data_IF_897677449826
#
_entry.id   IF_897677449826
#
_cell.length_a   1.000
_cell.length_b   1.000
_cell.length_c   1.000
_cell.angle_alpha   90.00
_cell.angle_beta   90.00
_cell.angle_gamma   90.00
#
_symmetry.space_group_name_H-M   'P 1'
#
loop_
_entity.id
_entity.type
_entity.pdbx_description
1 polymer ?
#
# COMPACT_ATOMS: atom_id res chain seq x y z
N UNK A 1 0.26 -18.25 -7.65
CA UNK A 1 -0.78 -18.01 -8.73
C UNK A 1 -1.52 -17.03 -8.38
N UNK A 2 -1.30 -15.68 -8.97
CA UNK A 2 -2.03 -14.83 -8.63
C UNK A 2 -2.81 -14.19 -10.11
N UNK A 3 -3.86 -14.50 -9.58
CA UNK A 3 -5.01 -14.48 -10.88
C UNK A 3 -5.77 -12.79 -10.77
N UNK A 4 -5.16 -12.01 -11.73
CA UNK A 4 -6.08 -11.01 -12.08
C UNK A 4 -6.69 -10.99 -13.97
N UNK A 5 -7.76 -10.91 -13.52
CA UNK A 5 -9.30 -10.73 -14.15
C UNK A 5 -10.21 -9.94 -14.42
N UNK A 6 -9.66 -8.63 -15.52
CA UNK A 6 -10.56 -7.82 -15.83
C UNK A 6 -11.43 -8.19 -17.25
N UNK A 7 -12.59 -8.38 -17.61
CA UNK A 7 -12.73 -8.57 -18.40
C UNK A 7 -13.93 -7.80 -19.07
N UNK A 8 -14.02 -7.31 -20.85
CA UNK A 8 -14.98 -6.59 -21.61
C UNK A 8 -15.41 -7.47 -23.14
N UNK A 9 -16.43 -6.29 -23.37
CA UNK A 9 -16.75 -6.62 -25.01
C UNK A 9 -18.04 -7.97 -25.20
N UNK A 10 -19.18 -8.07 -25.46
CA UNK A 10 -19.99 -7.81 -26.35
C UNK A 10 -20.16 -8.80 -27.70
N UNK A 11 -20.88 -9.50 -28.64
CA UNK A 11 -22.22 -9.24 -28.72
C UNK A 11 -22.53 -10.02 -29.52
N UNK A 12 -23.85 -10.46 -30.00
CA UNK A 12 -24.84 -10.95 -30.99
C UNK A 12 -24.65 -11.84 -31.63
N UNK A 13 -25.48 -12.80 -31.73
CA UNK A 13 -26.41 -13.20 -33.68
C UNK A 13 -27.93 -13.54 -32.79
N UNK A 14 -28.99 -13.52 -33.79
CA UNK A 14 -30.32 -13.41 -33.46
C UNK A 14 -30.72 -14.61 -34.15
N UNK A 15 -32.07 -15.11 -33.35
CA UNK A 15 -33.24 -15.42 -35.03
C UNK A 15 -33.44 -17.20 -34.92
N UNK A 16 -33.96 -17.65 -33.70
CA UNK A 16 -35.28 -19.22 -33.63
C UNK A 16 -35.68 -19.10 -32.52
N UNK A 17 -36.76 -18.08 -31.98
CA UNK A 17 -37.02 -18.60 -30.41
C UNK A 17 -38.39 -17.63 -29.98
N UNK A 18 -38.55 -17.07 -31.10
CA UNK A 18 -40.14 -16.08 -30.68
C UNK A 18 -40.79 -17.18 -30.05
N UNK A 19 -41.40 -18.18 -30.75
CA UNK A 19 -42.52 -19.09 -30.26
C UNK A 19 -42.09 -19.38 -28.45
N UNK A 20 -40.54 -19.74 -28.63
CA UNK A 20 -40.34 -20.47 -27.38
C UNK A 20 -40.48 -19.41 -26.27
N UNK A 21 -40.26 -17.94 -26.52
CA UNK A 21 -40.02 -16.88 -25.91
C UNK A 21 -41.26 -16.48 -25.24
N UNK A 22 -42.49 -16.78 -26.12
CA UNK A 22 -43.85 -16.50 -25.44
C UNK A 22 -44.30 -17.47 -24.43
N UNK A 23 -43.82 -18.67 -24.83
CA UNK A 23 -44.53 -19.83 -23.92
C UNK A 23 -43.65 -20.13 -22.51
N UNK A 24 -42.18 -19.71 -22.38
CA UNK A 24 -41.40 -19.59 -21.51
C UNK A 24 -41.64 -18.17 -20.69
N UNK A 25 -41.95 -17.25 -21.04
CA UNK A 25 -42.34 -16.02 -20.70
C UNK A 25 -43.95 -15.95 -19.56
N UNK A 26 -44.66 -16.81 -19.57
CA UNK A 26 -45.85 -16.96 -19.61
C UNK A 26 -45.55 -18.12 -18.13
N UNK A 27 -44.68 -18.73 -18.24
CA UNK A 27 -44.31 -20.13 -17.53
C UNK A 27 -43.56 -19.50 -16.01
N UNK A 28 -42.63 -18.53 -16.08
CA UNK A 28 -41.71 -17.73 -16.02
C UNK A 28 -42.41 -16.10 -14.81
N UNK A 29 -43.50 -15.99 -15.49
CA UNK A 29 -44.19 -15.08 -14.97
C UNK A 29 -45.10 -15.58 -13.86
N UNK A 30 -45.33 -16.90 -13.79
CA UNK A 30 -46.35 -17.44 -12.71
C UNK A 30 -45.14 -18.37 -11.20
N UNK A 31 -44.24 -18.43 -11.67
CA UNK A 31 -43.22 -18.83 -10.93
C UNK A 31 -42.69 -17.78 -9.88
N UNK A 32 -43.49 -17.63 -8.48
CA UNK A 32 -43.10 -16.36 -7.78
C UNK A 32 -41.34 -16.96 -7.14
N UNK A 33 -40.20 -16.68 -7.36
CA UNK A 33 -39.55 -17.34 -7.09
C UNK A 33 -38.86 -16.49 -5.96
N UNK A 34 -39.48 -17.24 -4.27
CA UNK A 34 -39.44 -16.47 -3.15
C UNK A 34 -38.09 -15.79 -2.69
N UNK A 35 -37.34 -16.13 -3.36
CA UNK A 35 -35.88 -15.80 -3.20
C UNK A 35 -35.42 -14.32 -3.65
N UNK A 36 -36.07 -13.82 -4.32
CA UNK A 36 -35.76 -12.21 -4.53
C UNK A 36 -36.87 -11.34 -4.18
N UNK A 37 -37.87 -11.78 -3.45
CA UNK A 37 -38.35 -11.19 -2.21
C UNK A 37 -38.20 -11.13 -1.04
N UNK A 38 -37.57 -12.21 -0.90
CA UNK A 38 -36.80 -12.70 0.61
C UNK A 38 -35.49 -12.14 0.58
N UNK A 39 -34.73 -11.70 -0.37
CA UNK A 39 -33.47 -11.00 -0.25
C UNK A 39 -34.22 -9.55 -0.50
N UNK A 40 -35.27 -9.13 -1.31
CA UNK A 40 -35.52 -7.77 -0.97
C UNK A 40 -36.14 -7.18 0.07
N UNK A 41 -36.94 -8.16 0.95
CA UNK A 41 -37.38 -7.83 2.41
C UNK A 41 -36.04 -7.96 3.10
N UNK A 42 -35.41 -9.00 3.25
CA UNK A 42 -33.83 -8.72 4.14
C UNK A 42 -33.46 -7.16 3.74
N UNK A 43 -33.09 -6.79 2.42
CA UNK A 43 -32.23 -5.58 2.51
C UNK A 43 -32.58 -4.27 2.72
N UNK A 44 -34.19 -4.37 2.56
CA UNK A 44 -35.23 -2.62 2.72
C UNK A 44 -35.38 -3.31 4.64
N UNK A 45 -35.32 -4.44 5.22
CA UNK A 45 -35.39 -4.37 6.87
C UNK A 45 -34.46 -3.77 7.25
N UNK A 46 -33.02 -4.48 6.75
CA UNK A 46 -31.56 -4.34 7.29
C UNK A 46 -31.22 -2.99 7.27
N UNK A 47 -31.62 -1.72 6.08
CA UNK A 47 -31.51 -0.71 5.62
C UNK A 47 -32.52 0.57 6.81
N UNK A 48 -33.55 -0.28 6.85
CA UNK A 48 -34.52 0.50 8.04
C UNK A 48 -34.19 0.15 9.03
N UNK A 49 -33.34 -0.97 9.62
CA UNK A 49 -33.16 -0.93 11.15
C UNK A 49 -32.18 -0.45 11.18
N UNK A 50 -31.07 -0.38 10.21
CA UNK A 50 -29.82 0.23 10.50
C UNK A 50 -29.58 1.73 11.43
N UNK A 51 -30.37 2.24 10.84
CA UNK A 51 -30.68 3.68 11.49
C UNK A 51 -31.47 4.13 12.50
N UNK A 52 -32.52 3.07 12.83
CA UNK A 52 -33.32 3.26 14.29
C UNK A 52 -33.36 2.81 15.43
N UNK A 53 -31.64 2.45 15.77
CA UNK A 53 -31.01 2.60 17.01
C UNK A 53 -30.57 3.66 17.51
N UNK A 54 -29.43 3.78 18.72
CA UNK A 54 -28.50 5.01 19.26
C UNK A 54 -26.88 4.48 17.74
N UNK A 55 -26.84 6.35 17.84
CA UNK A 55 -25.80 6.45 17.14
C UNK A 55 -24.23 5.80 17.96
N UNK A 56 -24.28 4.84 18.27
CA UNK A 56 -22.89 4.40 18.95
C UNK A 56 -21.47 5.11 18.19
N UNK A 57 -20.82 5.96 18.78
CA UNK A 57 -19.61 6.76 18.48
C UNK A 57 -18.63 5.65 18.01
N UNK A 58 -18.21 5.79 17.07
CA UNK A 58 -17.01 4.33 16.93
C UNK A 58 -16.24 4.47 18.15
N UNK A 59 -15.66 3.61 18.70
CA UNK A 59 -14.77 3.60 19.93
C UNK A 59 -14.00 3.37 18.80
N UNK A 60 -12.54 4.65 19.18
CA UNK A 60 -11.27 4.72 18.14
C UNK A 60 -10.46 3.01 18.54
N UNK A 61 -11.13 2.53 19.06
CA UNK A 61 -10.23 0.85 19.41
C UNK A 61 -10.87 -0.36 18.14
N UNK A 62 -12.04 0.10 17.76
CA UNK A 62 -12.96 -0.57 16.89
C UNK A 62 -11.90 -1.23 15.79
N UNK A 63 -11.48 -3.01 15.89
CA UNK A 63 -10.47 -3.02 15.02
C UNK A 63 -10.25 -3.22 13.57
N UNK A 64 -11.56 -2.52 12.82
CA UNK A 64 -11.85 -2.53 12.04
C UNK A 64 -11.59 -1.28 11.11
N UNK A 65 -11.45 0.38 11.91
CA UNK A 65 -11.06 1.39 11.23
C UNK A 65 -9.79 1.84 11.02
N UNK A 66 -8.93 1.10 11.46
CA UNK A 66 -7.57 1.51 11.15
C UNK A 66 -6.93 0.79 9.57
N UNK A 67 -7.44 -0.53 9.08
CA UNK A 67 -7.40 -1.07 8.44
C UNK A 67 -8.16 -0.05 6.88
N UNK A 68 -9.41 0.35 6.95
CA UNK A 68 -9.94 0.79 5.72
C UNK A 68 -9.46 2.50 5.73
N UNK A 69 -8.96 3.18 6.35
CA UNK A 69 -8.90 4.63 6.43
C UNK A 69 -7.62 4.58 7.41
N UNK A 70 -6.46 4.64 7.33
CA UNK A 70 -5.13 4.74 8.08
C UNK A 70 -5.07 5.99 8.31
N UNK A 71 -4.78 6.34 9.33
CA UNK A 71 -4.50 7.92 9.75
C UNK A 71 -3.38 8.55 9.22
N UNK A 72 -2.92 9.72 8.96
CA UNK A 72 -2.38 10.87 8.44
C UNK A 72 -1.16 11.43 9.79
N UNK A 73 0.34 11.13 9.26
CA UNK A 73 1.39 11.34 10.05
C UNK A 73 1.47 12.48 11.13
N UNK A 74 0.41 13.40 10.71
CA UNK A 74 -0.05 14.83 11.26
C UNK A 74 -0.98 14.68 12.89
N UNK A 75 -2.07 13.44 12.52
CA UNK A 75 -2.95 12.92 13.14
C UNK A 75 -2.70 11.97 14.58
N UNK A 76 -1.64 12.08 14.37
CA UNK A 76 -0.84 10.88 15.55
C UNK A 76 -0.92 11.36 16.25
N UNK A 77 -1.17 11.17 17.68
CA UNK A 77 -1.54 11.05 19.38
C UNK A 77 -1.06 9.93 19.85
N UNK A 78 0.00 10.49 20.87
CA UNK A 78 0.51 9.17 22.18
C UNK A 78 -0.50 8.15 22.67
N UNK A 79 -1.79 9.09 22.86
CA UNK A 79 -2.76 8.05 23.18
C UNK A 79 -3.23 6.82 21.88
N UNK A 80 -3.48 7.37 21.05
CA UNK A 80 -3.72 6.44 19.72
C UNK A 80 -2.25 4.92 19.61
N UNK A 81 -1.14 5.85 19.55
CA UNK A 81 0.29 4.69 19.79
C UNK A 81 0.34 3.85 21.09
N UNK A 82 -0.37 4.33 22.20
CA UNK A 82 -0.39 2.92 23.67
C UNK A 82 -1.51 2.29 23.31
N UNK A 83 -2.96 2.72 22.39
CA UNK A 83 -4.14 1.92 22.39
C UNK A 83 -3.52 0.57 21.39
N UNK A 84 -3.06 0.83 20.60
CA UNK A 84 -2.31 0.02 19.36
C UNK A 84 -1.45 -0.64 20.03
N UNK A 85 -0.97 -0.14 21.22
CA UNK A 85 0.03 -1.47 22.11
C UNK A 85 1.68 -1.27 21.49
N UNK A 86 1.80 0.23 20.87
CA UNK A 86 3.30 0.33 20.36
C UNK A 86 4.19 0.12 21.60
N UNK A 87 3.46 0.90 22.98
CA UNK A 87 4.58 0.67 23.76
C UNK A 87 5.27 -0.60 24.84
N UNK A 88 4.53 -1.71 23.98
CA UNK A 88 5.50 -2.79 25.00
C UNK A 88 5.76 -3.64 24.39
N UNK A 89 7.33 -3.46 24.89
CA UNK A 89 8.35 -4.68 23.79
C UNK A 89 8.63 -5.89 24.54
N UNK A 90 9.76 -6.42 24.22
CA UNK A 90 9.69 -7.50 25.04
C UNK A 90 9.97 -7.82 26.20
N UNK A 91 10.10 -9.19 26.73
CA UNK A 91 10.88 -9.60 28.20
C UNK A 91 12.09 -9.23 28.55
N UNK A 92 12.22 -8.42 29.66
CA UNK A 92 13.39 -7.80 29.96
C UNK A 92 14.77 -9.05 29.82
N UNK A 93 14.67 -10.37 29.60
CA UNK A 93 15.75 -11.03 29.97
C UNK A 93 16.11 -11.44 27.97
N UNK A 94 15.53 -10.78 27.56
CA UNK A 94 15.97 -10.69 25.77
C UNK A 94 16.13 -9.64 25.42
N UNK A 95 16.32 -8.85 26.26
CA UNK A 95 16.58 -7.06 25.92
C UNK A 95 17.83 -6.64 25.27
N UNK A 96 17.97 -6.28 24.21
CA UNK A 96 19.14 -5.68 23.24
C UNK A 96 19.85 -4.75 24.28
N UNK A 97 20.74 -4.37 24.77
CA UNK A 97 21.47 -3.10 25.12
C UNK A 97 21.37 -2.31 24.16
N UNK A 98 21.50 -2.57 23.19
CA UNK A 98 21.35 -1.06 21.81
C UNK A 98 20.37 -0.17 22.08
N UNK A 99 19.37 -0.62 22.36
CA UNK A 99 18.20 0.04 22.24
C UNK A 99 17.82 0.83 23.82
N UNK A 100 19.00 0.29 24.91
CA UNK A 100 18.54 1.36 26.07
C UNK A 100 18.16 3.11 25.89
N UNK A 101 18.21 3.68 24.50
CA UNK A 101 18.04 5.21 24.51
C UNK A 101 16.18 5.28 24.52
N UNK A 102 15.74 3.68 23.85
CA UNK A 102 14.32 4.26 22.98
C UNK A 102 13.23 3.29 24.62
N UNK A 103 13.72 2.45 25.42
CA UNK A 103 13.33 2.54 26.61
C UNK A 103 12.88 3.38 27.53
N UNK A 104 11.84 3.27 27.73
CA UNK A 104 11.19 4.46 29.37
C UNK A 104 11.39 3.69 30.37
N UNK A 105 11.12 2.34 30.67
CA UNK A 105 11.37 1.48 31.82
C UNK A 105 11.26 0.31 32.01
N UNK A 106 10.98 -0.43 32.51
CA UNK A 106 10.38 -1.65 32.70
C UNK A 106 9.28 -2.17 33.82
N UNK A 107 8.23 -2.66 33.60
CA UNK A 107 7.19 -3.26 34.59
C UNK A 107 6.59 -4.60 34.13
N UNK A 108 6.72 -4.99 35.01
CA UNK A 108 5.80 -6.46 34.79
C UNK A 108 6.61 -7.84 33.86
N UNK A 109 8.26 -7.36 33.99
CA UNK A 109 9.00 -8.37 33.36
C UNK A 109 9.20 -7.42 32.18
N UNK A 110 8.65 -6.73 31.41
CA UNK A 110 8.40 -6.45 29.95
C UNK A 110 8.97 -5.15 29.97
N UNK A 111 9.55 -5.04 29.37
CA UNK A 111 10.60 -3.47 28.74
C UNK A 111 9.31 -2.57 28.16
N UNK A 112 9.31 -1.35 28.54
CA UNK A 112 8.61 -0.37 28.22
C UNK A 112 9.11 0.58 27.61
N UNK A 113 8.50 0.91 25.94
CA UNK A 113 9.17 1.63 24.96
C UNK A 113 8.67 3.22 25.22
N UNK A 114 9.55 3.98 24.74
CA UNK A 114 9.41 5.53 25.14
C UNK A 114 8.18 6.32 23.71
N UNK A 115 6.61 6.37 23.80
CA UNK A 115 6.06 6.41 22.92
C UNK A 115 6.50 8.11 22.29
N UNK A 116 6.72 8.84 23.36
CA UNK A 116 7.22 10.04 22.92
C UNK A 116 8.41 10.19 21.70
N UNK A 117 9.70 9.10 21.75
CA UNK A 117 10.40 8.84 20.92
C UNK A 117 9.49 8.26 19.63
N UNK A 118 9.02 6.88 20.26
CA UNK A 118 8.21 6.39 18.93
C UNK A 118 7.53 7.36 17.74
N UNK A 119 6.75 8.56 18.45
CA UNK A 119 6.26 9.34 17.66
C UNK A 119 7.20 10.36 16.91
N UNK A 120 8.29 10.74 16.81
CA UNK A 120 9.19 11.85 16.48
C UNK A 120 10.01 10.80 15.64
N UNK A 121 10.10 9.10 15.92
CA UNK A 121 10.87 8.52 14.83
C UNK A 121 9.71 7.95 13.97
N UNK A 122 8.63 7.68 13.98
CA UNK A 122 7.41 7.11 13.23
C UNK A 122 7.51 8.41 11.51
N UNK A 123 7.24 9.78 12.78
CA UNK A 123 7.10 11.35 11.83
C UNK A 123 8.51 11.13 10.97
N UNK A 124 9.21 11.19 11.31
CA UNK A 124 10.53 11.48 10.47
C UNK A 124 10.77 10.07 9.16
N UNK A 125 10.13 8.82 9.46
CA UNK A 125 10.05 7.73 9.05
C UNK A 125 9.22 8.27 7.80
N UNK A 126 7.86 8.83 7.78
CA UNK A 126 6.84 9.21 6.93
C UNK A 126 7.31 10.41 6.27
N UNK A 127 8.49 11.40 6.86
CA UNK A 127 8.76 12.53 5.98
C UNK A 127 9.73 11.89 5.15
N UNK A 128 10.56 10.71 5.23
CA UNK A 128 11.45 10.38 4.62
C UNK A 128 10.57 9.34 2.68
N UNK A 129 9.26 8.66 3.85
CA UNK A 129 8.55 7.91 2.91
C UNK A 129 7.69 8.92 1.76
N UNK A 130 7.19 10.16 1.89
CA UNK A 130 6.88 10.67 1.36
C UNK A 130 8.06 11.80 0.64
N UNK A 131 9.36 12.26 0.46
CA UNK A 131 9.78 12.68 0.11
C UNK A 131 9.96 11.46 -1.33
N UNK A 132 10.65 10.48 -1.16
CA UNK A 132 10.99 9.22 -2.25
C UNK A 132 9.96 8.79 -3.01
N UNK A 133 8.28 9.14 -1.99
CA UNK A 133 7.65 8.88 -2.85
C UNK A 133 7.13 10.03 -4.13
N UNK A 134 7.31 11.19 -3.66
CA UNK A 134 7.18 12.15 -4.73
C UNK A 134 8.15 12.37 -5.28
N UNK A 135 9.48 11.40 -5.62
CA UNK A 135 10.85 11.83 -6.34
C UNK A 135 10.10 10.87 -7.27
N UNK A 136 9.10 9.81 -7.29
CA UNK A 136 8.75 8.46 -7.90
C UNK A 136 9.92 7.81 -7.72
N UNK A 137 10.33 7.34 -6.80
CA UNK A 137 11.46 6.34 -5.89
C UNK A 137 10.61 4.77 -6.07
N UNK A 138 11.21 3.88 -6.02
CA UNK A 138 10.27 2.47 -5.99
C UNK A 138 10.59 1.64 -4.45
N UNK A 139 9.33 2.13 -3.16
CA UNK A 139 9.34 1.47 -2.37
C UNK A 139 8.65 0.26 -2.03
N UNK A 140 9.42 -0.78 -1.43
CA UNK A 140 9.14 -2.25 -0.92
C UNK A 140 8.59 -2.19 0.52
N UNK A 141 7.52 -2.89 0.40
CA UNK A 141 6.76 -3.06 1.96
C UNK A 141 7.43 -4.79 2.26
N UNK A 142 7.92 -4.49 2.98
CA UNK A 142 8.23 -6.40 3.37
C UNK A 142 7.74 -6.39 4.99
N UNK A 143 6.92 -8.06 4.90
CA UNK A 143 5.92 -8.34 6.40
C UNK A 143 5.71 -9.47 6.07
N UNK A 144 6.47 -10.31 6.38
CA UNK A 144 6.69 -11.82 5.94
C UNK A 144 6.16 -12.67 7.50
N UNK A 145 5.67 -12.54 8.39
CA UNK A 145 4.74 -13.01 9.11
C UNK A 145 3.52 -13.60 8.73
N UNK A 146 3.49 -14.89 8.72
CA UNK A 146 1.82 -15.73 7.98
C UNK A 146 0.62 -14.65 8.96
N UNK A 147 -0.27 -14.90 8.20
CA UNK A 147 -2.05 -14.68 9.04
C UNK A 147 -2.14 -12.65 8.49
N UNK A 148 -2.49 -12.07 9.54
CA UNK A 148 -2.62 -10.93 9.33
C UNK A 148 -1.65 -9.92 8.72
N UNK A 149 -0.53 -9.65 9.06
CA UNK A 149 1.07 -8.74 8.75
C UNK A 149 0.88 -9.00 7.12
N UNK A 150 0.64 -10.33 6.90
CA UNK A 150 0.51 -10.64 5.28
C UNK A 150 -0.20 -9.08 4.44
N UNK A 151 -2.17 -9.48 4.95
CA UNK A 151 -2.70 -9.06 4.61
C UNK A 151 -2.41 -7.27 4.89
N UNK A 152 -1.84 -7.04 5.86
CA UNK A 152 -1.81 -5.66 6.88
C UNK A 152 -0.26 -4.94 5.10
N UNK A 153 0.89 -6.03 4.85
CA UNK A 153 1.51 -5.25 4.01
C UNK A 153 1.27 -5.33 2.69
N UNK A 154 -0.06 -6.01 2.36
CA UNK A 154 -0.58 -6.32 1.12
C UNK A 154 -1.14 -4.88 1.01
N UNK A 155 -2.21 -4.57 1.88
CA UNK A 155 -2.82 -3.55 1.79
C UNK A 155 -1.95 -1.96 1.85
N UNK A 156 -1.60 -2.06 2.58
CA UNK A 156 -0.19 -0.81 2.85
C UNK A 156 0.24 -0.81 1.27
N UNK A 157 0.86 -1.53 0.81
CA UNK A 157 1.83 -1.21 -0.63
C UNK A 157 0.36 -1.29 -1.49
N UNK A 158 -0.61 -1.60 -1.35
CA UNK A 158 -1.94 -1.10 -2.83
C UNK A 158 -2.25 0.16 -2.34
N UNK A 159 -2.30 1.25 -1.01
CA UNK A 159 -2.72 2.26 -1.06
C UNK A 159 -1.65 3.36 -1.49
N UNK A 160 -0.26 2.68 -1.47
CA UNK A 160 0.96 3.56 -1.89
C UNK A 160 1.28 3.30 -3.30
N UNK A 161 0.68 2.12 -3.59
CA UNK A 161 1.03 1.93 -5.29
C UNK A 161 2.31 1.60 -4.97
N UNK A 162 2.75 0.86 -4.03
CA UNK A 162 4.16 0.38 -3.99
C UNK A 162 4.13 -1.06 -4.31
N UNK A 163 5.54 -1.80 -3.75
CA UNK A 163 5.47 -3.23 -3.80
C UNK A 163 5.49 -3.56 -2.57
N UNK A 164 5.06 -5.17 -2.41
CA UNK A 164 5.33 -6.05 -1.28
C UNK A 164 5.84 -7.46 -1.19
N UNK A 165 6.07 -7.50 -0.35
CA UNK A 165 6.70 -9.01 0.55
C UNK A 165 6.10 -9.24 1.36
N UNK A 166 5.00 -10.28 1.30
CA UNK A 166 4.31 -11.00 2.76
C UNK A 166 4.27 -12.26 2.80
N UNK A 167 5.19 -12.80 1.75
CA UNK A 167 5.65 -14.24 1.87
C UNK A 167 7.18 -14.25 2.48
N UNK A 168 7.47 -15.45 2.90
CA UNK A 168 9.51 -15.49 3.18
C UNK A 168 10.23 -14.48 1.56
N UNK A 169 11.25 -13.39 2.60
CA UNK A 169 12.16 -12.90 1.73
C UNK A 169 13.04 -14.25 1.33
N UNK A 170 13.18 -14.17 -0.22
CA UNK A 170 14.19 -15.27 -0.87
C UNK A 170 15.42 -14.11 -1.00
N UNK A 171 16.65 -15.16 -0.48
CA UNK A 171 18.05 -14.55 -0.11
C UNK A 171 18.70 -14.55 -1.15
N UNK A 172 19.22 -13.12 -1.67
CA UNK A 172 19.95 -13.12 -3.29
C UNK A 172 19.05 -11.81 -3.59
N UNK A 173 17.88 -12.19 -3.71
CA UNK A 173 16.74 -10.97 -4.05
C UNK A 173 17.29 -9.25 -5.12
N UNK A 174 17.60 -9.05 -3.75
CA UNK A 174 18.74 -7.59 -4.22
C UNK A 174 20.36 -7.64 -4.89
N UNK A 175 21.06 -8.59 -3.90
CA UNK A 175 22.52 -9.02 -4.24
C UNK A 175 22.77 -9.78 -5.62
N UNK A 176 21.60 -10.69 -5.88
CA UNK A 176 21.65 -11.87 -6.91
C UNK A 176 20.15 -11.97 -8.06
N UNK A 177 19.74 -10.70 -7.85
CA UNK A 177 18.06 -9.76 -8.42
C UNK A 177 18.55 -10.78 -10.00
N UNK A 178 19.69 -10.76 -11.28
CA UNK A 178 19.43 -11.41 -11.74
C UNK A 178 18.99 -12.87 -12.09
N UNK A 179 19.28 -13.61 -11.15
CA UNK A 179 19.19 -15.38 -11.06
C UNK A 179 17.42 -15.40 -10.46
N UNK A 180 17.50 -14.63 -9.48
CA UNK A 180 16.55 -14.74 -8.50
C UNK A 180 14.81 -14.45 -8.92
N UNK A 181 14.90 -13.10 -9.62
CA UNK A 181 13.90 -12.97 -10.59
C UNK A 181 14.08 -13.05 -11.85
N UNK A 182 14.55 -13.74 -12.36
CA UNK A 182 14.73 -14.34 -13.72
C UNK A 182 13.57 -14.29 -14.20
N UNK A 183 13.40 -15.09 -14.11
CA UNK A 183 11.26 -15.64 -14.25
C UNK A 183 10.28 -14.60 -14.12
N UNK A 184 10.43 -13.54 -13.34
CA UNK A 184 9.93 -12.42 -13.54
C UNK A 184 10.33 -11.36 -14.82
N UNK A 185 11.39 -11.38 -14.84
CA UNK A 185 12.00 -10.57 -16.02
C UNK A 185 11.67 -10.84 -17.30
N UNK A 186 11.55 -12.52 -17.80
CA UNK A 186 11.56 -12.80 -18.88
C UNK A 186 9.61 -12.70 -18.78
N UNK A 187 8.60 -13.24 -17.97
CA UNK A 187 7.57 -12.77 -18.09
C UNK A 187 7.12 -11.47 -18.60
N UNK A 188 7.92 -10.14 -18.19
CA UNK A 188 7.89 -9.13 -18.41
C UNK A 188 8.37 -8.55 -19.67
N UNK A 189 9.28 -8.95 -20.00
CA UNK A 189 10.03 -9.10 -21.81
C UNK A 189 8.81 -9.34 -22.42
N UNK A 190 7.83 -10.21 -22.41
CA UNK A 190 6.61 -11.38 -23.05
C UNK A 190 5.90 -10.51 -23.03
N UNK A 191 5.44 -10.03 -21.98
CA UNK A 191 4.64 -8.72 -21.93
C UNK A 191 4.97 -7.11 -23.00
N UNK A 192 6.29 -6.80 -22.49
CA UNK A 192 6.70 -5.65 -22.89
C UNK A 192 7.14 -5.63 -24.64
N UNK A 193 7.01 -7.22 -24.94
CA UNK A 193 7.13 -7.27 -26.61
C UNK A 193 6.07 -7.67 -27.16
N UNK A 194 4.86 -7.65 -26.64
CA UNK A 194 3.67 -7.26 -27.50
C UNK A 194 2.93 -5.38 -26.81
N UNK A 195 3.55 -4.90 -26.64
CA UNK A 195 3.72 -3.52 -26.34
C UNK A 195 4.80 -2.96 -26.96
N UNK A 196 4.86 -2.90 -28.11
CA UNK A 196 6.17 -2.76 -29.29
C UNK A 196 6.23 -1.12 -28.93
N UNK A 197 7.86 -1.00 -28.56
CA UNK A 197 8.98 0.12 -28.88
C UNK A 197 10.39 -0.73 -29.14
N UNK A 198 10.66 -0.75 -30.31
CA UNK A 198 12.29 -1.73 -29.92
C UNK A 198 13.40 -0.59 -29.35
N UNK A 199 12.93 0.17 -28.68
CA UNK A 199 14.29 1.41 -28.31
C UNK A 199 13.97 1.31 -26.99
N UNK A 200 13.02 1.17 -25.99
CA UNK A 200 13.00 0.47 -24.95
C UNK A 200 14.04 -0.43 -24.49
N UNK A 201 13.73 -1.31 -25.16
CA UNK A 201 14.83 -2.53 -24.53
C UNK A 201 16.00 -2.47 -24.33
N UNK A 202 16.01 -1.49 -23.52
CA UNK A 202 17.86 -1.07 -22.97
C UNK A 202 17.62 -1.24 -21.68
N UNK A 203 17.96 -2.86 -21.28
CA UNK A 203 18.59 -2.85 -20.46
C UNK A 203 16.98 -2.82 -19.54
N UNK A 204 16.62 -4.60 -18.69
CA UNK A 204 16.08 -4.39 -17.79
C UNK A 204 16.81 -3.84 -16.74
N UNK A 205 16.81 -3.24 -15.61
CA UNK A 205 17.46 -2.92 -14.69
C UNK A 205 16.90 -3.80 -13.60
N UNK A 206 18.27 -4.52 -12.88
CA UNK A 206 17.81 -5.14 -11.70
C UNK A 206 16.92 -4.80 -11.05
N UNK A 207 15.79 -5.19 -10.31
CA UNK A 207 15.31 -4.72 -9.33
C UNK A 207 16.09 -4.30 -8.35
N UNK A 208 15.82 -2.84 -7.90
CA UNK A 208 16.32 -2.32 -6.84
C UNK A 208 15.56 -0.88 -6.25
N UNK A 209 14.96 -1.37 -5.24
CA UNK A 209 14.02 -0.39 -4.36
C UNK A 209 15.00 0.77 -3.89
N UNK A 210 14.00 2.08 -3.69
CA UNK A 210 14.85 2.99 -3.42
C UNK A 210 14.40 3.67 -1.35
N UNK A 211 13.68 2.30 -1.37
CA UNK A 211 13.51 2.11 -0.21
C UNK A 211 12.88 1.21 0.28
N UNK A 212 13.10 0.54 1.41
CA UNK A 212 12.66 -0.67 1.80
C UNK A 212 11.97 -0.65 3.10
N UNK A 213 10.73 -0.67 3.61
CA UNK A 213 10.17 -0.74 4.83
C UNK A 213 10.12 -1.87 5.19
N UNK A 214 10.71 -1.97 6.51
CA UNK A 214 10.56 -3.99 7.15
C UNK A 214 9.75 -4.05 8.13
N UNK A 215 8.33 -4.59 8.52
CA UNK A 215 7.37 -3.96 9.87
C UNK A 215 7.75 -5.45 10.52
N UNK A 216 8.50 -6.15 10.22
CA UNK A 216 9.09 -7.16 11.52
C UNK A 216 11.32 -7.88 10.98
N UNK A 217 11.61 -6.85 11.71
CA UNK A 217 13.15 -6.46 11.12
C UNK A 217 14.18 -8.13 11.76
N UNK A 218 13.20 -8.70 12.63
CA UNK A 218 14.35 -10.29 13.40
C UNK A 218 14.26 -11.40 12.41
N UNK A 219 13.05 -11.57 11.40
CA UNK A 219 12.70 -12.44 10.74
C UNK A 219 13.32 -12.03 9.62
N UNK A 220 13.52 -10.90 9.06
CA UNK A 220 14.33 -10.29 7.64
C UNK A 220 15.75 -9.59 8.02
N UNK A 221 16.37 -10.20 8.85
CA UNK A 221 17.96 -9.75 8.95
C UNK A 221 18.38 -9.82 7.52
N UNK A 222 18.29 -10.91 6.84
CA UNK A 222 19.23 -11.07 5.39
C UNK A 222 18.44 -9.74 4.54
N UNK A 223 16.92 -9.69 4.41
CA UNK A 223 16.93 -8.56 3.55
C UNK A 223 17.85 -6.94 4.13
N UNK A 224 17.79 -6.97 5.32
CA UNK A 224 18.37 -5.35 6.04
C UNK A 224 19.95 -5.61 5.47
N UNK A 225 20.63 -6.80 5.42
CA UNK A 225 21.76 -7.16 5.07
C UNK A 225 22.46 -6.64 3.65
N UNK A 226 21.27 -7.60 2.75
CA UNK A 226 21.44 -7.39 1.24
C UNK A 226 21.28 -5.65 0.91
N UNK A 227 20.01 -5.33 1.59
CA UNK A 227 19.71 -3.81 1.62
C UNK A 227 20.92 -2.68 1.74
N UNK A 228 21.60 -2.91 3.06
CA UNK A 228 23.21 -2.19 3.26
C UNK A 228 23.57 -2.54 1.89
N UNK A 229 24.09 -3.46 1.65
CA UNK A 229 25.20 -4.01 1.08
C UNK A 229 24.84 -3.18 -0.59
N UNK A 230 23.49 -2.87 -0.88
CA UNK A 230 23.33 -2.13 -2.13
C UNK A 230 23.17 -0.89 -1.63
N UNK A 231 23.23 -0.14 -0.74
CA UNK A 231 23.32 1.09 -0.15
C UNK A 231 21.94 1.66 -0.67
N UNK A 232 20.66 0.88 -0.01
CA UNK A 232 19.74 1.13 -0.12
C UNK A 232 18.93 1.77 1.45
N UNK A 233 18.47 2.55 1.69
CA UNK A 233 17.72 2.88 3.31
C UNK A 233 16.84 2.20 3.45
N UNK A 234 16.78 1.93 4.72
CA UNK A 234 16.04 1.44 5.26
C UNK A 234 15.23 1.86 6.75
N UNK A 235 13.81 1.38 6.73
CA UNK A 235 12.64 2.14 7.60
C UNK A 235 12.18 0.82 8.41
N UNK A 236 12.59 0.65 9.63
CA UNK A 236 12.36 -0.75 10.54
C UNK A 236 11.57 -0.43 11.99
N UNK A 237 10.59 -1.27 12.02
CA UNK A 237 10.06 -1.52 13.57
C UNK A 237 10.70 -1.91 14.32
N UNK A 238 11.67 -1.39 15.19
CA UNK A 238 12.41 -2.04 16.18
C UNK A 238 11.80 -1.93 17.31
N UNK A 239 12.04 -3.06 17.71
CA UNK A 239 11.67 -3.42 19.42
C UNK A 239 12.51 -3.83 19.97
N UNK A 240 12.44 -4.02 21.52
CA UNK A 240 13.50 -3.82 22.49
C UNK A 240 14.69 -5.04 22.26
N UNK A 241 14.29 -6.02 21.62
CA UNK A 241 15.63 -7.23 21.21
C UNK A 241 16.36 -7.13 20.19
N UNK A 242 15.87 -6.06 19.62
CA UNK A 242 16.18 -5.58 17.59
C UNK A 242 17.64 -4.81 17.67
N UNK A 243 18.60 -4.93 17.42
CA UNK A 243 19.38 -3.69 17.37
C UNK A 243 19.00 -2.28 16.50
N UNK A 244 18.81 -1.30 17.15
CA UNK A 244 18.59 -0.14 15.94
C UNK A 244 19.44 0.07 15.09
N UNK A 245 20.76 -0.01 15.19
CA UNK A 245 21.98 0.28 14.05
C UNK A 245 21.64 -0.35 13.20
N UNK A 246 20.97 -1.14 12.76
CA UNK A 246 20.98 -2.20 11.46
C UNK A 246 20.04 -1.58 10.50
N UNK A 247 18.96 -0.48 11.27
CA UNK A 247 17.97 0.05 10.05
C UNK A 247 18.26 1.59 9.99
N UNK A 248 18.24 2.10 8.54
CA UNK A 248 18.49 3.86 8.54
C UNK A 248 17.67 4.66 9.69
N UNK A 249 16.02 4.72 9.14
CA UNK A 249 15.14 5.05 9.96
C UNK A 249 14.94 3.71 11.11
N UNK A 250 15.06 3.76 12.21
CA UNK A 250 14.68 2.74 12.69
C UNK A 250 13.09 3.65 13.47
N UNK A 251 12.13 2.85 13.60
CA UNK A 251 10.27 3.14 14.84
C UNK A 251 10.94 2.20 15.91
N UNK A 252 10.77 2.96 16.78
CA UNK A 252 10.95 1.97 18.25
C UNK A 252 9.26 1.49 18.74
N UNK A 253 8.82 0.42 18.81
CA UNK A 253 7.56 0.33 18.82
C UNK A 253 7.22 -1.24 18.71
N UNK A 254 6.49 -1.67 19.15
CA UNK A 254 6.00 -3.39 19.36
C UNK A 254 5.94 -3.50 17.48
N UNK A 255 6.52 -5.07 17.25
CA UNK A 255 6.73 -5.44 16.32
C UNK A 255 5.47 -7.08 16.51
N UNK A 256 5.27 -7.24 17.85
CA UNK A 256 4.35 -8.75 17.77
C UNK A 256 3.47 -8.17 17.92
N UNK A 257 2.74 -6.83 17.93
CA UNK A 257 1.30 -6.58 17.89
C UNK A 257 0.99 -6.41 16.58
N UNK A 258 -0.43 -7.01 16.14
CA UNK A 258 -0.82 -6.88 14.89
C UNK A 258 -1.26 -5.00 14.61
N UNK A 259 -2.01 -4.73 15.58
CA UNK A 259 -2.53 -3.35 15.44
C UNK A 259 -1.60 -2.27 16.15
N UNK A 260 -0.06 -2.28 16.67
CA UNK A 260 0.68 -1.81 16.16
C UNK A 260 1.17 -1.62 14.80
N UNK A 261 1.82 -3.10 14.50
CA UNK A 261 2.24 -2.85 13.18
C UNK A 261 1.15 -2.04 11.83
N UNK A 262 -0.25 -2.64 12.47
CA UNK A 262 -0.83 -2.27 11.29
C UNK A 262 -1.37 -0.57 11.30
N UNK A 263 -1.15 -0.42 12.25
CA UNK A 263 -1.32 1.45 12.25
C UNK A 263 -0.08 1.73 11.83
N UNK A 264 1.27 1.28 12.56
CA UNK A 264 2.70 2.06 11.65
C UNK A 264 2.65 1.58 9.95
N UNK A 265 1.88 0.28 9.26
CA UNK A 265 2.10 0.61 7.93
C UNK A 265 1.53 1.21 7.54
N UNK A 266 0.28 1.66 7.66
CA UNK A 266 -0.92 2.77 7.47
C UNK A 266 -0.42 3.82 7.52
N UNK A 267 -0.14 4.48 8.74
CA UNK A 267 0.34 5.64 8.24
C UNK A 267 1.66 6.18 7.40
N UNK A 268 2.56 4.96 7.33
CA UNK A 268 3.46 4.90 6.26
C UNK A 268 2.82 5.16 5.00
N UNK A 269 2.20 3.97 4.85
CA UNK A 269 1.20 4.24 3.17
C UNK A 269 0.75 5.41 3.01
N UNK A 270 -0.26 5.93 4.02
CA UNK A 270 -0.90 7.27 3.96
C UNK A 270 0.40 8.14 3.41
N UNK A 271 1.39 8.41 4.35
CA UNK A 271 2.79 8.99 3.82
C UNK A 271 3.09 9.52 2.48
N UNK A 272 3.36 7.75 1.90
CA UNK A 272 3.78 7.82 0.60
C UNK A 272 2.65 8.31 -0.58
N UNK A 273 1.40 7.84 -0.52
CA UNK A 273 0.31 8.51 -1.23
C UNK A 273 0.10 9.54 -0.93
N UNK A 274 0.21 10.09 0.10
CA UNK A 274 0.65 11.62 -0.42
C UNK A 274 1.77 12.24 -1.08
N UNK A 275 2.63 11.77 -0.74
CA UNK A 275 3.69 12.15 -2.17
C UNK A 275 3.67 11.89 -3.88
N UNK A 276 2.88 10.68 -3.31
CA UNK A 276 2.49 10.22 -5.09
C UNK A 276 1.46 11.23 -5.63
N UNK A 277 0.27 11.53 -4.79
CA UNK A 277 -0.49 12.64 -5.28
C UNK A 277 -0.04 14.05 -5.13
N UNK A 278 0.95 14.31 -4.40
CA UNK A 278 1.51 15.73 -4.64
C UNK A 278 2.24 15.54 -6.15
N UNK A 279 3.26 14.49 -6.21
CA UNK A 279 3.72 13.88 -7.53
C UNK A 279 2.60 14.55 -8.57
N UNK A 280 2.04 13.67 -8.40
CA UNK A 280 0.71 13.90 -9.77
C UNK A 280 0.21 15.15 -9.99
N UNK A 281 -0.42 15.86 -8.82
CA UNK A 281 -0.62 17.50 -9.16
C UNK A 281 0.48 18.52 -9.54
N UNK A 282 1.58 18.04 -9.42
CA UNK A 282 2.90 19.16 -10.05
C UNK A 282 2.87 18.82 -11.48
N UNK A 283 2.99 17.21 -12.05
CA UNK A 283 3.08 16.67 -13.33
C UNK A 283 1.81 17.40 -14.08
N UNK A 284 0.78 17.10 -13.48
CA UNK A 284 -0.76 17.43 -14.03
C UNK A 284 -0.35 18.97 -14.30
N UNK A 285 -0.10 19.91 -13.73
CA UNK A 285 0.15 21.60 -13.54
C UNK A 285 1.00 21.95 -14.86
N UNK A 286 1.75 21.10 -14.81
CA UNK A 286 3.29 21.55 -15.42
C UNK A 286 2.42 21.08 -16.96
N UNK A 287 1.55 19.90 -17.66
CA UNK A 287 1.04 19.28 -18.67
C UNK A 287 0.09 20.53 -19.24
N UNK A 288 -0.39 21.24 -18.01
CA UNK A 288 -1.98 22.12 -18.52
C UNK A 288 -0.95 23.31 -18.95
N UNK A 289 0.06 23.77 -18.81
CA UNK A 289 1.06 24.93 -18.92
C UNK A 289 1.78 24.55 -20.45
N UNK A 290 2.51 23.63 -20.54
CA UNK A 290 3.28 23.12 -21.53
C UNK A 290 1.59 23.23 -22.62
N UNK A 291 0.06 22.68 -22.48
CA UNK A 291 -0.70 23.05 -23.09
C UNK A 291 -1.16 24.19 -24.05
N UNK A 292 -1.24 25.04 -23.01
CA UNK A 292 -1.22 26.51 -22.94
C UNK A 292 -0.59 27.05 -23.88
N UNK A 293 1.09 26.91 -23.39
CA UNK A 293 2.22 27.38 -24.18
C UNK A 293 2.12 26.76 -26.42
N UNK A 294 1.80 25.64 -26.14
CA UNK A 294 1.56 25.20 -27.52
C UNK A 294 0.50 25.72 -28.37
N UNK A 295 -0.85 25.90 -27.54
CA UNK A 295 -1.99 26.59 -27.96
C UNK A 295 -1.62 28.37 -28.30
N UNK A 296 -0.99 29.16 -27.50
CA UNK A 296 -0.48 30.13 -28.06
C UNK A 296 0.26 30.60 -28.85
N UNK A 297 1.18 29.46 -29.15
CA UNK A 297 2.23 29.68 -30.30
C UNK A 297 1.60 29.33 -31.41
N UNK A 298 0.64 27.97 -31.13
CA UNK A 298 -0.01 27.63 -32.29
C UNK A 298 -1.01 28.82 -33.19
N UNK A 299 -1.66 29.28 -32.14
CA UNK A 299 -2.46 30.78 -32.61
C UNK A 299 -1.48 31.98 -33.35
N UNK A 300 -0.50 32.27 -32.27
CA UNK A 300 0.88 33.18 -33.57
C UNK A 300 1.45 33.16 -34.91
N UNK A 301 0.83 31.65 -35.17
CA UNK A 301 1.68 30.88 -35.90
C UNK A 301 0.24 31.26 -37.45
N UNK A 302 -0.84 30.95 -36.52
CA UNK A 302 -1.42 31.27 -37.82
C UNK A 302 -2.39 32.92 -37.79
N UNK A 303 -1.55 33.46 -37.35
CA UNK A 303 -1.64 35.53 -37.26
C UNK A 303 -0.67 35.76 -38.24
N UNK A 304 0.74 35.10 -38.14
CA UNK A 304 1.87 34.94 -38.90
C UNK A 304 1.14 34.77 -40.12
N UNK A 305 0.47 33.57 -40.84
CA UNK A 305 -0.04 32.97 -42.36
C UNK A 305 -0.53 34.18 -42.70
N UNK A 306 -1.68 34.31 -42.01
CA UNK A 306 -3.00 35.31 -42.84
C UNK A 306 -2.47 36.66 -43.02
N UNK A 307 -1.42 37.18 -42.41
CA UNK A 307 -0.63 38.65 -42.76
C UNK A 307 0.09 38.36 -44.01
N UNK A 308 0.59 37.32 -43.95
CA UNK A 308 1.58 36.54 -45.11
C UNK A 308 0.79 36.80 -46.49
N UNK A 309 -0.60 36.03 -46.21
CA UNK A 309 -1.80 36.12 -47.55
C UNK A 309 -2.33 37.73 -47.54
N UNK A 310 -2.43 38.44 -47.23
CA UNK A 310 -3.43 39.61 -47.39
C UNK A 310 -2.73 40.60 -48.23
#
# INVERSE_FOLDING_TARGET
VIIFVRSFSTSFYASTSLRNAIRESYIDAMAYKPRKLEEMVKNIVNDSIKETGTIVSPSPVREQQHSETPISSYDLSISLLLSAGCHLGHSTSLWNPSTSPFIYGTRAGISIIDLEQTLIYLRRACKVTREISFLGGIILFIGTRPGIFGKVTIEAAKRAEAYQVAKRWIPGTITNSSQVLRKMLLEDQERAASNRDPQQQEVLKAFKPDLMIILNPIENQIAIAEAHSANIPTIGIVDSDFDPGRVSYPIPANDDSVRSVELIAGVLSVAARDGLNHRRKIEGDLEKKKQQEITQKGVGNWNKVLYQKA
#
